data_IF_534886863901
#
_entry.id   IF_534886863901
#
_cell.length_a   1.000
_cell.length_b   1.000
_cell.length_c   1.000
_cell.angle_alpha   90.00
_cell.angle_beta   90.00
_cell.angle_gamma   90.00
#
_symmetry.space_group_name_H-M   'P 1'
#
loop_
_entity.id
_entity.type
_entity.pdbx_description
1 polymer ?
#
# COMPACT_ATOMS: atom_id res chain seq x y z
N UNK A 1 -19.66 -17.03 -3.26
CA UNK A 1 -20.51 -17.07 -3.50
C UNK A 1 -21.21 -15.83 -2.33
N UNK A 2 -22.47 -15.10 -3.07
CA UNK A 2 -22.72 -13.73 -2.71
C UNK A 2 -24.11 -14.16 -2.18
N UNK A 3 -24.93 -13.24 -1.16
CA UNK A 3 -26.62 -13.00 -0.81
C UNK A 3 -26.83 -12.50 -2.34
N UNK A 4 -27.90 -13.07 -2.65
CA UNK A 4 -28.22 -12.44 -3.96
C UNK A 4 -28.91 -11.27 -3.86
N UNK A 5 -29.97 -10.66 -2.97
CA UNK A 5 -30.62 -9.12 -3.03
C UNK A 5 -29.29 -8.39 -2.50
N UNK A 6 -28.61 -8.53 -2.01
CA UNK A 6 -27.51 -7.05 -1.53
C UNK A 6 -26.77 -7.02 -2.67
N UNK A 7 -26.57 -7.55 -3.42
CA UNK A 7 -26.32 -7.52 -5.02
C UNK A 7 -27.02 -6.68 -6.30
N UNK A 8 -27.80 -7.74 -6.48
CA UNK A 8 -28.61 -7.63 -7.37
C UNK A 8 -29.43 -5.98 -7.10
N UNK A 9 -29.90 -5.81 -5.72
CA UNK A 9 -30.52 -4.32 -5.60
C UNK A 9 -29.36 -3.42 -6.14
N UNK A 10 -28.02 -3.58 -4.77
CA UNK A 10 -26.80 -2.38 -5.32
C UNK A 10 -26.91 -2.11 -7.23
N UNK A 11 -26.58 -3.10 -7.85
CA UNK A 11 -26.54 -2.83 -9.21
C UNK A 11 -28.27 -2.81 -9.82
N UNK A 12 -28.74 -1.95 -9.16
CA UNK A 12 -30.36 -1.67 -9.83
C UNK A 12 -30.88 -2.23 -10.26
N UNK A 13 -31.01 -3.40 -10.71
CA UNK A 13 -32.20 -4.85 -10.42
C UNK A 13 -32.95 -4.71 -9.42
N UNK A 14 -34.27 -4.85 -10.00
CA UNK A 14 -35.59 -5.16 -9.30
C UNK A 14 -35.58 -7.47 -9.52
N UNK A 15 -36.01 -7.55 -8.00
CA UNK A 15 -35.91 -9.05 -7.68
C UNK A 15 -37.62 -9.43 -7.32
N UNK A 16 -38.02 -10.60 -7.87
CA UNK A 16 -38.86 -10.91 -7.74
C UNK A 16 -38.98 -12.92 -7.49
N UNK A 17 -39.29 -13.14 -6.22
CA UNK A 17 -39.15 -14.33 -5.64
C UNK A 17 -40.91 -15.53 -6.05
N UNK A 18 -40.29 -16.83 -6.56
CA UNK A 18 -42.00 -17.59 -6.66
C UNK A 18 -41.26 -18.66 -5.72
N UNK A 19 -42.39 -18.61 -4.36
CA UNK A 19 -41.88 -19.92 -3.12
C UNK A 19 -42.36 -21.34 -4.17
N UNK A 20 -43.46 -21.35 -4.86
CA UNK A 20 -43.64 -22.49 -5.37
C UNK A 20 -42.58 -22.78 -6.29
N UNK A 21 -42.36 -22.55 -7.13
CA UNK A 21 -41.19 -22.65 -8.58
C UNK A 21 -39.64 -22.30 -7.71
N UNK A 22 -39.52 -21.84 -6.90
CA UNK A 22 -38.24 -21.78 -6.02
C UNK A 22 -37.67 -21.06 -7.11
N UNK A 23 -38.06 -19.41 -8.17
CA UNK A 23 -37.64 -18.85 -9.15
C UNK A 23 -37.19 -18.26 -8.55
N UNK A 24 -36.44 -17.00 -8.77
CA UNK A 24 -35.72 -15.76 -8.79
C UNK A 24 -35.40 -15.40 -10.28
N UNK A 25 -36.82 -14.32 -10.15
CA UNK A 25 -36.21 -13.44 -11.61
C UNK A 25 -35.80 -12.10 -11.32
N UNK A 26 -34.65 -11.74 -11.57
CA UNK A 26 -34.07 -10.17 -11.53
C UNK A 26 -34.32 -9.56 -12.98
N UNK A 27 -34.69 -8.26 -12.81
CA UNK A 27 -35.04 -7.29 -14.18
C UNK A 27 -33.88 -6.26 -13.80
N UNK A 28 -33.12 -6.16 -15.16
CA UNK A 28 -32.66 -4.47 -14.84
C UNK A 28 -32.43 -4.24 -16.53
N UNK A 29 -32.67 -2.65 -17.23
CA UNK A 29 -32.46 -2.09 -18.29
C UNK A 29 -32.80 -3.38 -19.28
N UNK A 30 -33.83 -3.93 -19.36
CA UNK A 30 -34.43 -4.84 -20.50
C UNK A 30 -34.14 -6.03 -20.25
N UNK A 31 -32.89 -6.49 -19.68
CA UNK A 31 -32.27 -7.50 -19.26
C UNK A 31 -32.99 -8.66 -18.19
N UNK A 32 -33.62 -9.73 -18.08
CA UNK A 32 -34.10 -10.53 -17.10
C UNK A 32 -33.57 -11.87 -17.00
N UNK A 33 -32.58 -11.93 -15.60
CA UNK A 33 -32.17 -13.20 -15.32
C UNK A 33 -33.02 -13.98 -14.90
N UNK A 34 -33.09 -15.55 -14.92
CA UNK A 34 -34.26 -16.50 -14.29
C UNK A 34 -33.09 -17.47 -13.84
N UNK A 35 -33.19 -17.40 -12.30
CA UNK A 35 -32.49 -18.47 -11.66
C UNK A 35 -33.23 -19.37 -10.56
N UNK A 36 -33.56 -20.88 -10.89
CA UNK A 36 -33.93 -21.70 -9.44
C UNK A 36 -32.94 -22.07 -8.42
N UNK A 37 -33.34 -22.26 -7.60
CA UNK A 37 -32.92 -23.02 -6.86
C UNK A 37 -32.45 -24.02 -6.46
N UNK A 38 -30.99 -24.76 -6.31
CA UNK A 38 -30.71 -25.85 -6.59
C UNK A 38 -30.10 -26.18 -8.17
N UNK A 39 -30.79 -25.41 -9.12
CA UNK A 39 -30.29 -25.36 -10.48
C UNK A 39 -28.58 -24.84 -10.67
N UNK A 40 -28.29 -25.51 -11.34
CA UNK A 40 -27.01 -25.39 -12.19
C UNK A 40 -26.71 -24.87 -13.71
N UNK A 41 -28.72 -25.03 -14.20
CA UNK A 41 -28.56 -23.65 -15.09
C UNK A 41 -29.74 -22.57 -15.32
N UNK A 42 -29.12 -21.09 -15.19
CA UNK A 42 -29.75 -19.82 -15.42
C UNK A 42 -30.47 -19.92 -16.66
N UNK A 43 -30.97 -19.05 -17.10
CA UNK A 43 -31.25 -17.81 -17.95
C UNK A 43 -31.11 -16.42 -17.97
N UNK A 44 -30.59 -16.17 -19.23
CA UNK A 44 -30.48 -14.99 -19.59
C UNK A 44 -31.19 -14.53 -20.56
N UNK A 45 -32.04 -13.44 -20.65
CA UNK A 45 -33.23 -12.79 -21.58
C UNK A 45 -33.62 -14.47 -22.58
N UNK A 46 -33.79 -15.25 -21.91
CA UNK A 46 -34.63 -16.78 -22.03
C UNK A 46 -33.67 -17.60 -22.66
N UNK A 47 -32.36 -17.26 -23.17
CA UNK A 47 -31.18 -18.19 -23.46
C UNK A 47 -30.52 -18.87 -21.81
N UNK A 48 -30.32 -20.08 -22.30
CA UNK A 48 -30.02 -20.76 -21.11
C UNK A 48 -27.71 -20.04 -20.71
N UNK A 49 -27.52 -20.29 -20.07
CA UNK A 49 -26.78 -20.08 -19.20
C UNK A 49 -26.15 -21.11 -18.26
N UNK A 50 -25.00 -21.90 -18.09
CA UNK A 50 -24.53 -22.62 -17.01
C UNK A 50 -23.84 -21.89 -15.87
N UNK A 51 -24.20 -22.66 -14.40
CA UNK A 51 -23.26 -22.03 -13.51
C UNK A 51 -21.96 -22.51 -12.66
N UNK A 52 -21.24 -22.23 -12.33
CA UNK A 52 -19.87 -22.48 -12.16
C UNK A 52 -20.29 -23.61 -11.06
N UNK A 53 -21.50 -22.64 -10.01
CA UNK A 53 -21.99 -22.98 -8.56
C UNK A 53 -23.33 -23.24 -8.78
N UNK A 54 -24.69 -24.21 -8.62
CA UNK A 54 -25.77 -23.98 -8.06
C UNK A 54 -26.12 -22.94 -7.07
N UNK A 55 -27.17 -21.98 -7.27
CA UNK A 55 -27.73 -21.23 -6.49
C UNK A 55 -27.99 -22.25 -5.15
N UNK A 56 -28.24 -21.74 -3.70
CA UNK A 56 -28.02 -22.26 -2.53
C UNK A 56 -29.11 -21.35 -1.48
N UNK A 57 -30.00 -21.87 -0.96
CA UNK A 57 -30.23 -21.34 0.22
C UNK A 57 -29.03 -21.42 1.24
N UNK A 58 -28.57 -20.77 1.95
CA UNK A 58 -27.80 -20.75 3.59
C UNK A 58 -28.43 -20.07 4.55
N UNK A 59 -28.83 -20.56 5.35
CA UNK A 59 -29.13 -19.81 6.72
C UNK A 59 -30.18 -18.77 5.83
N UNK A 60 -31.55 -19.57 5.35
CA UNK A 60 -32.48 -18.75 4.91
C UNK A 60 -32.07 -17.42 3.90
N UNK A 61 -30.71 -17.42 3.55
CA UNK A 61 -30.51 -16.46 2.56
C UNK A 61 -30.11 -17.04 1.12
N UNK A 62 -30.80 -17.06 0.23
CA UNK A 62 -30.41 -17.23 -1.28
C UNK A 62 -29.15 -16.53 -1.62
N UNK A 63 -28.16 -17.53 -1.43
CA UNK A 63 -26.73 -17.31 -2.23
C UNK A 63 -26.58 -17.76 -3.69
N UNK A 64 -25.53 -16.77 -4.74
CA UNK A 64 -25.22 -17.31 -5.98
C UNK A 64 -23.98 -16.65 -6.36
N UNK A 65 -23.81 -17.29 -7.57
CA UNK A 65 -22.38 -17.39 -8.10
C UNK A 65 -22.26 -15.57 -8.76
N UNK A 66 -21.49 -14.70 -7.78
CA UNK A 66 -20.96 -13.41 -7.90
C UNK A 66 -20.91 -13.16 -9.03
N UNK A 67 -19.81 -13.42 -9.80
CA UNK A 67 -19.56 -13.56 -11.20
C UNK A 67 -20.33 -13.76 -12.29
N UNK A 68 -21.37 -14.42 -12.58
CA UNK A 68 -22.51 -14.78 -13.28
C UNK A 68 -23.24 -13.42 -12.79
N UNK A 69 -23.84 -12.88 -11.31
CA UNK A 69 -24.71 -11.96 -11.25
C UNK A 69 -24.10 -10.83 -12.14
N UNK A 70 -23.11 -10.45 -11.72
CA UNK A 70 -22.50 -8.81 -12.13
C UNK A 70 -22.25 -9.00 -13.64
N UNK A 71 -21.79 -10.11 -14.14
CA UNK A 71 -21.92 -9.98 -16.14
C UNK A 71 -23.13 -9.93 -16.64
N UNK A 72 -24.08 -10.59 -15.97
CA UNK A 72 -25.35 -11.16 -16.34
C UNK A 72 -26.33 -9.71 -16.25
N UNK A 73 -26.07 -8.89 -15.55
CA UNK A 73 -26.51 -7.66 -15.23
C UNK A 73 -25.57 -6.19 -16.33
N UNK A 74 -24.53 -7.03 -17.02
CA UNK A 74 -23.49 -5.85 -17.45
C UNK A 74 -22.77 -5.21 -16.87
N UNK A 75 -22.35 -5.79 -15.69
CA UNK A 75 -21.40 -5.15 -14.68
C UNK A 75 -19.87 -5.86 -15.09
N UNK A 76 -18.94 -5.64 -14.73
CA UNK A 76 -17.28 -6.30 -15.17
C UNK A 76 -17.35 -7.06 -13.74
N UNK A 77 -16.43 -7.99 -13.44
CA UNK A 77 -15.83 -8.36 -12.52
C UNK A 77 -14.74 -8.76 -12.57
N UNK A 78 -14.00 -8.00 -11.66
CA UNK A 78 -12.42 -8.59 -11.31
C UNK A 78 -12.11 -8.83 -9.74
N UNK A 79 -11.41 -10.05 -9.73
CA UNK A 79 -10.63 -10.34 -9.18
C UNK A 79 -8.92 -9.87 -8.47
N UNK A 80 -8.55 -9.50 -7.75
CA UNK A 80 -7.82 -9.32 -7.10
C UNK A 80 -6.74 -10.19 -6.13
N UNK A 81 -6.37 -11.74 -6.70
CA UNK A 81 -5.78 -12.62 -5.75
C UNK A 81 -4.97 -12.34 -4.55
N UNK A 82 -4.52 -11.09 -4.77
CA UNK A 82 -3.31 -10.22 -4.25
C UNK A 82 -3.84 -9.47 -2.93
N UNK A 83 -4.95 -9.00 -2.73
CA UNK A 83 -6.04 -8.41 -2.03
C UNK A 83 -7.20 -8.77 -1.40
N UNK A 84 -7.35 -9.97 -2.16
CA UNK A 84 -8.61 -11.06 -1.83
C UNK A 84 -9.53 -10.13 -1.94
N UNK A 85 -9.68 -9.31 -3.17
CA UNK A 85 -10.80 -8.35 -3.37
C UNK A 85 -11.77 -8.39 -4.63
N UNK A 86 -12.84 -8.24 -4.54
CA UNK A 86 -13.44 -8.65 -5.88
C UNK A 86 -14.15 -7.06 -6.38
N UNK A 87 -14.04 -6.59 -7.27
CA UNK A 87 -14.65 -5.52 -8.03
C UNK A 87 -15.59 -5.47 -8.86
N UNK A 88 -16.41 -4.52 -8.68
CA UNK A 88 -17.71 -4.86 -9.61
C UNK A 88 -17.97 -3.45 -10.26
N UNK A 89 -17.72 -3.68 -11.64
CA UNK A 89 -18.21 -2.01 -12.21
C UNK A 89 -18.90 -2.05 -13.46
N UNK A 90 -20.20 -1.07 -13.14
CA UNK A 90 -21.15 -1.00 -14.64
C UNK A 90 -21.28 -0.47 -15.74
N UNK A 91 -22.11 -1.21 -16.44
CA UNK A 91 -21.87 -0.34 -18.02
C UNK A 91 -22.48 1.37 -17.84
N UNK A 92 -21.38 2.39 -17.64
CA UNK A 92 -21.38 3.56 -18.14
C UNK A 92 -20.65 4.31 -17.22
N UNK A 93 -19.46 5.24 -18.10
CA UNK A 93 -18.12 5.56 -17.44
C UNK A 93 -17.41 4.03 -17.20
N UNK A 94 -16.24 4.12 -18.57
CA UNK A 94 -14.86 3.76 -18.16
C UNK A 94 -14.61 4.74 -17.78
N UNK A 95 -14.27 4.93 -16.75
CA UNK A 95 -13.49 5.40 -15.85
C UNK A 95 -12.65 4.54 -15.68
N UNK A 96 -11.92 3.82 -16.99
CA UNK A 96 -10.42 3.06 -16.61
C UNK A 96 -9.89 4.09 -15.56
N UNK A 97 -9.94 3.75 -14.28
CA UNK A 97 -9.45 4.33 -12.92
C UNK A 97 -7.78 4.33 -13.76
N UNK A 98 -6.81 4.96 -14.04
CA UNK A 98 -5.49 4.95 -14.37
C UNK A 98 -5.49 3.58 -13.41
N UNK A 99 -4.73 2.74 -14.71
CA UNK A 99 -4.63 1.60 -13.75
C UNK A 99 -3.11 1.47 -13.26
N UNK A 100 -2.93 1.84 -11.83
CA UNK A 100 -2.20 1.60 -11.54
C UNK A 100 -1.95 0.26 -10.77
N UNK A 101 -1.41 -0.47 -11.14
CA UNK A 101 -0.66 -1.88 -10.42
C UNK A 101 0.20 -1.42 -9.46
N UNK A 102 -0.31 -1.84 -8.09
CA UNK A 102 0.79 -1.67 -6.83
C UNK A 102 0.38 -2.78 -6.43
N UNK A 103 1.81 -3.53 -6.12
CA UNK A 103 2.30 -4.25 -4.92
C UNK A 103 1.79 -4.52 -3.71
N UNK A 104 0.94 -4.44 -2.78
CA UNK A 104 1.01 -3.79 -1.41
C UNK A 104 1.09 -5.01 -0.51
N UNK A 105 1.03 -4.58 0.59
CA UNK A 105 1.48 -5.30 1.75
C UNK A 105 0.82 -5.86 2.46
N UNK A 106 0.60 -6.01 4.04
CA UNK A 106 0.40 -6.14 5.17
C UNK A 106 -0.43 -4.84 5.76
N UNK A 107 0.22 -3.98 5.57
CA UNK A 107 0.24 -2.49 6.08
C UNK A 107 -1.23 -1.58 5.97
N UNK A 108 -2.34 -1.01 7.13
CA UNK A 108 -2.86 -0.47 6.33
C UNK A 108 -2.26 1.32 6.80
N UNK A 109 -1.28 1.45 6.80
CA UNK A 109 -0.64 2.63 7.37
C UNK A 109 -1.51 3.60 8.10
N UNK A 110 -2.21 3.37 9.18
CA UNK A 110 -2.87 4.13 9.89
C UNK A 110 -4.29 4.31 8.70
N UNK A 111 -4.71 4.15 7.86
CA UNK A 111 -5.67 4.41 7.79
C UNK A 111 -7.27 4.07 7.97
N UNK A 112 -8.10 4.81 8.60
CA UNK A 112 -9.10 4.25 9.31
C UNK A 112 -10.18 3.53 7.95
N UNK A 113 -9.79 3.43 7.49
CA UNK A 113 -11.01 2.70 6.19
C UNK A 113 -10.47 3.08 5.01
N UNK A 114 -10.92 1.90 3.96
CA UNK A 114 -10.31 1.55 2.61
C UNK A 114 -10.73 3.08 1.62
N UNK A 115 -11.11 3.92 2.08
CA UNK A 115 -11.08 5.33 1.00
C UNK A 115 -10.11 6.07 1.31
N UNK A 116 -9.59 6.32 3.21
CA UNK A 116 -8.09 6.73 3.13
C UNK A 116 -7.23 6.34 2.32
N UNK A 117 -7.27 4.99 2.85
CA UNK A 117 -6.19 4.24 1.96
C UNK A 117 -5.62 4.39 0.70
N UNK A 118 -6.89 4.48 -0.25
CA UNK A 118 -6.65 4.61 -1.75
C UNK A 118 -5.93 5.75 -1.89
N UNK A 119 -6.84 7.38 -0.74
CA UNK A 119 -6.07 8.41 -0.97
C UNK A 119 -4.41 8.28 -0.80
N UNK A 120 -4.16 7.94 0.44
CA UNK A 120 -2.52 7.70 0.89
C UNK A 120 -2.03 7.01 -0.45
N UNK A 121 -2.39 5.64 -1.14
CA UNK A 121 -1.68 5.44 -2.25
C UNK A 121 -1.31 6.02 -3.76
N UNK A 122 -2.71 7.30 -3.62
CA UNK A 122 -2.41 8.40 -4.85
C UNK A 122 -1.13 8.73 -4.93
N UNK A 123 -1.08 9.37 -3.38
CA UNK A 123 0.21 10.34 -3.01
C UNK A 123 1.81 9.19 -3.31
N UNK A 124 1.73 8.46 -3.07
CA UNK A 124 2.74 7.35 -3.13
C UNK A 124 2.57 6.48 -4.63
N UNK A 125 1.97 6.42 -5.27
CA UNK A 125 1.78 6.39 -6.57
C UNK A 125 2.30 7.25 -7.35
N UNK A 126 2.26 8.33 -7.02
CA UNK A 126 2.53 9.24 -7.98
C UNK A 126 4.16 10.06 -7.60
N UNK A 127 4.69 10.13 -6.12
CA UNK A 127 5.59 9.84 -5.66
C UNK A 127 7.00 8.80 -6.37
N UNK A 128 6.58 7.86 -6.53
CA UNK A 128 7.11 6.18 -7.25
C UNK A 128 7.56 6.99 -8.38
N UNK A 129 6.80 7.25 -9.40
CA UNK A 129 6.91 7.87 -11.02
C UNK A 129 8.47 8.89 -11.16
N UNK A 130 8.83 9.64 -10.09
CA UNK A 130 9.46 10.65 -10.17
C UNK A 130 11.09 9.50 -9.49
N UNK A 131 11.54 7.85 -8.75
CA UNK A 131 12.05 7.71 -8.77
C UNK A 131 12.92 7.50 -9.70
N UNK A 132 12.93 6.78 -10.96
CA UNK A 132 14.00 6.70 -12.18
C UNK A 132 14.69 8.33 -12.66
N UNK A 133 14.08 9.39 -12.41
CA UNK A 133 14.56 10.64 -12.31
C UNK A 133 15.35 11.38 -11.24
N UNK A 134 15.30 10.53 -10.34
CA UNK A 134 16.43 10.65 -8.64
C UNK A 134 17.53 10.82 -8.68
N UNK A 135 18.38 11.80 -8.11
CA UNK A 135 19.44 11.85 -8.24
C UNK A 135 19.79 11.55 -6.57
N UNK A 136 21.03 11.50 -6.49
CA UNK A 136 21.41 11.54 -5.27
C UNK A 136 21.78 13.21 -4.70
N UNK A 137 21.70 13.46 -3.44
CA UNK A 137 21.42 14.73 -2.69
C UNK A 137 20.57 15.14 -2.95
N UNK A 138 19.78 14.68 -3.56
CA UNK A 138 18.78 15.40 -4.82
C UNK A 138 18.86 16.15 -5.81
N UNK A 139 19.89 16.01 -6.35
CA UNK A 139 20.57 16.96 -7.55
C UNK A 139 21.24 17.66 -7.29
N UNK A 140 21.30 17.98 -5.95
CA UNK A 140 22.35 19.03 -5.24
C UNK A 140 23.58 19.36 -5.47
N UNK A 141 24.45 20.16 -4.95
CA UNK A 141 25.52 20.17 -5.10
C UNK A 141 27.04 19.20 -4.39
N UNK A 142 26.20 18.25 -4.27
CA UNK A 142 27.22 16.69 -3.36
C UNK A 142 26.83 15.84 -4.36
N UNK A 143 26.05 16.04 -5.61
CA UNK A 143 25.73 14.71 -5.88
C UNK A 143 26.74 13.70 -6.82
N UNK A 144 27.81 14.09 -7.21
CA UNK A 144 28.76 13.89 -7.45
C UNK A 144 29.53 13.02 -6.49
N UNK A 145 29.80 13.71 -5.07
CA UNK A 145 30.62 13.01 -3.70
C UNK A 145 29.44 12.14 -3.16
N UNK A 146 28.47 11.86 -3.10
CA UNK A 146 27.47 10.91 -2.77
C UNK A 146 27.51 9.95 -3.77
N UNK A 147 27.88 9.68 -5.25
CA UNK A 147 28.42 8.58 -5.78
C UNK A 147 30.29 8.01 -5.66
N UNK A 148 30.61 9.30 -5.34
CA UNK A 148 32.52 9.11 -5.04
C UNK A 148 32.49 7.88 -3.55
N UNK A 149 31.49 8.16 -2.74
CA UNK A 149 31.51 7.79 -1.09
C UNK A 149 30.79 6.61 -1.00
N UNK A 150 30.13 5.80 -2.62
CA UNK A 150 29.15 4.83 -2.77
C UNK A 150 30.67 3.81 -3.57
N UNK A 151 31.50 4.75 -4.21
CA UNK A 151 32.87 4.25 -4.88
C UNK A 151 33.77 4.33 -3.71
N UNK A 152 33.95 4.04 -2.56
CA UNK A 152 35.09 4.07 -1.43
C UNK A 152 35.25 5.11 -1.40
N UNK A 153 35.35 6.28 -1.60
CA UNK A 153 36.13 7.77 -1.67
C UNK A 153 35.62 8.27 0.29
N UNK A 154 36.34 8.66 0.73
CA UNK A 154 36.15 9.22 2.39
C UNK A 154 36.62 10.57 2.65
N UNK A 155 35.85 11.45 3.34
CA UNK A 155 35.92 12.70 3.64
C UNK A 155 37.53 12.77 4.46
N UNK A 156 38.01 11.56 5.32
CA UNK A 156 39.19 11.80 5.30
C UNK A 156 40.45 12.26 4.08
N UNK A 157 40.54 11.60 3.05
CA UNK A 157 41.37 11.68 1.74
C UNK A 157 41.11 13.29 1.64
N UNK A 158 40.84 14.34 2.10
CA UNK A 158 40.56 15.72 1.53
C UNK A 158 40.66 16.49 3.10
N UNK A 159 41.23 17.77 3.08
CA UNK A 159 41.41 18.77 4.13
C UNK A 159 40.05 18.93 4.51
N UNK A 160 39.60 19.13 5.75
CA UNK A 160 38.74 19.71 6.70
C UNK A 160 37.92 20.90 5.96
N UNK A 161 36.87 21.00 5.41
CA UNK A 161 36.56 21.91 5.67
C UNK A 161 36.20 22.36 3.70
N UNK A 162 36.42 21.81 2.71
CA UNK A 162 36.76 21.76 1.69
C UNK A 162 35.20 20.87 1.35
N UNK A 163 34.79 21.25 -0.29
CA UNK A 163 33.81 20.51 -0.64
C UNK A 163 33.57 18.74 -0.36
N UNK A 164 34.53 18.62 -1.30
CA UNK A 164 34.56 17.37 -0.88
C UNK A 164 34.66 16.30 0.47
N UNK A 165 35.47 17.17 1.33
CA UNK A 165 35.18 16.28 2.94
C UNK A 165 33.94 16.80 3.50
N UNK A 166 33.19 18.19 2.88
CA UNK A 166 31.54 18.19 3.04
C UNK A 166 31.05 17.18 2.86
N UNK A 167 30.69 17.07 1.45
CA UNK A 167 29.67 16.63 0.65
C UNK A 167 29.97 14.44 0.72
N UNK A 168 31.24 14.31 1.30
CA UNK A 168 31.21 12.82 1.27
C UNK A 168 30.71 12.57 2.77
N UNK A 169 31.64 13.65 4.11
CA UNK A 169 30.80 13.23 5.43
C UNK A 169 29.12 13.82 5.14
N UNK A 170 28.79 14.38 4.06
CA UNK A 170 27.20 14.10 4.28
C UNK A 170 26.77 12.66 3.67
N UNK A 171 27.39 12.15 2.71
CA UNK A 171 27.08 10.80 2.07
C UNK A 171 27.07 9.94 3.99
N UNK A 172 28.17 10.06 3.85
CA UNK A 172 28.42 8.98 5.24
C UNK A 172 27.26 9.15 6.52
N UNK A 173 26.84 10.65 6.68
CA UNK A 173 25.81 10.88 7.83
C UNK A 173 24.84 9.97 7.35
N UNK A 174 24.55 9.79 5.53
CA UNK A 174 23.35 9.49 5.53
C UNK A 174 23.24 8.11 5.33
N UNK A 175 23.86 7.31 4.64
CA UNK A 175 24.25 6.09 4.06
C UNK A 175 25.45 5.12 4.82
N UNK A 176 26.10 5.72 5.61
CA UNK A 176 27.25 5.34 6.48
C UNK A 176 26.80 3.54 6.82
N UNK A 177 25.86 4.02 7.37
CA UNK A 177 25.41 2.84 8.46
C UNK A 177 25.08 1.40 7.62
N UNK A 178 24.68 1.88 6.18
CA UNK A 178 24.74 0.72 5.02
C UNK A 178 25.78 0.25 4.62
N UNK A 179 26.78 0.93 4.17
CA UNK A 179 28.21 0.56 3.92
C UNK A 179 29.27 -0.05 4.90
N UNK A 180 28.90 0.60 5.51
CA UNK A 180 29.61 -0.11 7.03
C UNK A 180 28.93 -1.55 7.31
N UNK A 181 27.91 -2.10 7.46
CA UNK A 181 27.04 -3.23 7.38
C UNK A 181 27.08 -4.13 6.30
N UNK A 182 27.96 -3.49 5.24
CA UNK A 182 27.74 -4.57 3.66
C UNK A 182 26.51 -4.58 2.81
N UNK A 183 25.96 -3.97 2.65
CA UNK A 183 25.02 -3.48 1.94
C UNK A 183 25.46 -3.42 0.77
N UNK A 184 24.83 -3.96 -0.31
CA UNK A 184 25.77 -3.80 -1.49
C UNK A 184 24.85 -2.08 -2.65
N UNK A 185 26.19 -1.36 -3.22
CA UNK A 185 25.67 0.14 -3.32
C UNK A 185 24.90 -0.19 -3.85
N UNK A 186 24.45 -0.57 -4.79
CA UNK A 186 23.16 -0.77 -6.06
C UNK A 186 21.87 -0.24 -4.64
N UNK A 187 21.82 -1.22 -3.39
CA UNK A 187 20.88 -1.46 -2.86
C UNK A 187 20.89 -0.54 -1.78
N UNK A 188 21.42 0.17 -1.17
CA UNK A 188 22.48 1.77 -0.80
C UNK A 188 21.88 3.03 -1.55
N UNK A 189 21.96 2.93 -2.28
CA UNK A 189 21.81 4.04 -3.34
C UNK A 189 20.02 3.75 -3.59
N UNK A 190 19.62 2.98 -3.74
CA UNK A 190 18.15 2.53 -3.83
C UNK A 190 17.17 2.69 -2.74
N UNK A 191 17.93 2.48 -1.10
CA UNK A 191 17.05 2.68 -0.25
C UNK A 191 17.24 4.24 -0.33
N UNK A 192 18.62 4.75 0.31
CA UNK A 192 18.21 6.35 -0.05
C UNK A 192 17.73 6.84 -0.65
N UNK A 193 17.34 6.89 -2.45
CA UNK A 193 16.17 6.99 -3.28
C UNK A 193 14.86 7.38 -2.63
N UNK A 194 14.59 5.79 -2.39
CA UNK A 194 13.34 5.59 -1.58
C UNK A 194 13.14 6.50 -0.01
N UNK A 195 13.90 6.47 0.73
CA UNK A 195 13.50 7.51 1.75
C UNK A 195 13.65 8.97 1.38
N UNK A 196 14.69 9.44 0.22
CA UNK A 196 14.36 10.70 -0.07
C UNK A 196 12.90 10.84 -0.89
N UNK A 197 12.11 9.94 -1.32
CA UNK A 197 10.96 10.06 -1.81
C UNK A 197 9.84 10.44 -0.53
N UNK A 198 9.61 9.58 0.72
CA UNK A 198 9.31 10.06 2.06
C UNK A 198 9.27 11.17 2.62
N UNK A 199 11.17 11.54 2.44
CA UNK A 199 11.19 13.11 2.94
C UNK A 199 10.76 14.53 2.26
N UNK A 200 10.42 13.89 0.81
CA UNK A 200 9.57 15.05 0.13
C UNK A 200 8.35 15.01 0.11
N UNK A 201 7.12 13.89 0.57
CA UNK A 201 6.16 13.71 0.72
C UNK A 201 5.71 14.50 1.82
N UNK A 202 6.59 14.29 3.12
CA UNK A 202 6.65 14.95 4.15
C UNK A 202 6.87 16.34 4.40
N UNK A 203 8.15 16.90 3.32
CA UNK A 203 7.83 18.22 3.57
C UNK A 203 7.13 19.42 3.50
N UNK A 204 7.10 20.23 4.62
CA UNK A 204 6.59 21.11 4.31
C UNK A 204 4.67 20.82 5.48
N UNK A 205 4.59 19.83 5.70
CA UNK A 205 3.67 19.54 6.64
C UNK A 205 3.65 19.93 8.20
N UNK A 206 2.79 20.55 8.40
CA UNK A 206 2.55 21.04 9.67
C UNK A 206 2.72 20.36 11.07
N UNK A 207 3.06 20.06 12.14
CA UNK A 207 3.13 19.15 12.86
C UNK A 207 2.21 20.37 14.11
N UNK A 208 0.68 19.72 14.32
CA UNK A 208 -0.35 20.57 15.44
C UNK A 208 0.04 20.11 17.20
N UNK A 209 0.96 19.19 17.27
CA UNK A 209 1.66 18.74 18.92
C UNK A 209 0.74 18.93 19.06
N UNK A 210 -0.48 18.03 19.15
CA UNK A 210 -1.69 17.59 19.82
C UNK A 210 -2.14 16.08 20.07
N UNK A 211 -0.88 15.85 19.33
CA UNK A 211 -1.04 13.94 19.23
C UNK A 211 -2.03 13.01 18.80
N UNK A 212 -2.84 13.95 17.49
CA UNK A 212 -4.34 13.58 16.76
C UNK A 212 -3.76 12.98 15.43
N UNK A 213 -2.61 13.53 14.33
CA UNK A 213 -2.27 12.79 13.49
C UNK A 213 -1.42 11.59 13.89
N UNK A 214 -1.73 10.02 12.93
CA UNK A 214 -1.47 8.78 13.29
C UNK A 214 -1.71 8.53 12.26
N UNK A 215 -2.17 8.76 11.18
CA UNK A 215 -2.00 7.85 9.95
C UNK A 215 -1.21 8.67 8.53
N UNK A 216 -0.95 8.04 7.77
CA UNK A 216 -0.73 8.71 6.57
C UNK A 216 -1.56 9.05 5.92
N UNK A 217 -2.59 9.08 5.71
CA UNK A 217 -4.10 9.76 5.70
C UNK A 217 -3.68 11.35 6.28
N UNK A 218 -3.81 11.38 7.47
CA UNK A 218 -3.34 12.79 8.11
C UNK A 218 -2.39 13.67 7.31
N UNK A 219 -1.07 12.87 7.51
CA UNK A 219 0.11 13.31 6.64
C UNK A 219 -0.48 14.00 5.36
N UNK A 220 -0.67 12.92 4.39
CA UNK A 220 -0.78 13.08 3.07
C UNK A 220 -2.05 13.86 2.53
N UNK A 221 -2.76 13.57 3.43
CA UNK A 221 -4.60 14.05 2.67
C UNK A 221 -4.99 15.66 3.81
N UNK A 222 -4.69 15.29 5.29
CA UNK A 222 -5.17 16.36 5.82
C UNK A 222 -3.91 17.38 6.40
N UNK A 223 -2.43 17.04 5.92
CA UNK A 223 -1.35 17.92 6.00
C UNK A 223 -1.40 18.50 6.99
N UNK A 224 -1.48 17.48 8.02
CA UNK A 224 -1.21 17.26 9.57
C UNK A 224 0.19 16.33 9.77
N UNK A 225 1.04 16.40 10.25
CA UNK A 225 2.14 15.30 10.99
C UNK A 225 2.62 15.01 12.40
N UNK A 226 2.67 14.08 12.62
CA UNK A 226 3.80 13.75 13.79
C UNK A 226 4.58 12.16 13.60
N UNK A 227 5.17 11.89 14.64
CA UNK A 227 5.92 10.76 14.32
C UNK A 227 5.40 9.75 13.65
N UNK A 228 4.00 8.94 14.27
CA UNK A 228 3.27 8.24 13.63
C UNK A 228 2.95 8.10 12.58
N UNK A 229 2.28 9.68 11.89
CA UNK A 229 1.98 9.91 10.54
C UNK A 229 3.09 10.11 9.58
N UNK A 230 4.47 9.97 10.31
CA UNK A 230 5.62 10.11 9.46
C UNK A 230 6.30 8.72 9.22
N UNK A 231 6.29 7.80 10.12
CA UNK A 231 6.28 6.46 10.47
C UNK A 231 5.24 5.94 9.15
N UNK A 232 4.55 5.78 9.27
CA UNK A 232 3.31 5.56 8.49
C UNK A 232 3.43 5.99 6.69
N UNK A 233 4.15 7.24 6.59
CA UNK A 233 4.22 7.98 5.46
C UNK A 233 4.80 6.57 4.59
N UNK A 234 6.30 6.13 5.59
CA UNK A 234 7.73 6.44 5.44
C UNK A 234 7.38 4.56 4.95
N UNK A 235 7.12 3.81 5.57
CA UNK A 235 6.26 2.40 6.12
C UNK A 235 5.58 2.27 4.07
N UNK A 236 4.52 3.13 4.32
CA UNK A 236 4.02 2.91 2.76
C UNK A 236 5.06 3.15 1.80
N UNK A 237 5.93 4.47 1.22
CA UNK A 237 6.89 4.81 0.78
C UNK A 237 7.61 3.07 0.33
N UNK A 238 8.39 2.75 1.50
CA UNK A 238 9.32 1.55 1.64
C UNK A 238 8.56 0.32 0.58
N UNK A 239 7.08 -0.50 1.20
CA UNK A 239 6.36 -1.08 1.16
C UNK A 239 6.08 -1.07 -0.44
N UNK A 240 5.44 -0.03 -1.12
CA UNK A 240 5.46 0.16 -2.07
C UNK A 240 6.97 -0.12 -3.36
N UNK A 241 8.14 0.02 -2.95
CA UNK A 241 8.95 -0.19 -3.47
C UNK A 241 9.36 -1.63 -3.42
N UNK A 242 8.95 -2.99 -2.53
CA UNK A 242 8.94 -4.06 -2.36
C UNK A 242 10.30 -4.81 -0.89
N UNK A 243 9.67 -3.46 0.10
CA UNK A 243 10.47 -3.29 0.96
C UNK A 243 10.15 -4.22 2.14
N UNK A 244 10.56 -4.67 3.03
CA UNK A 244 9.87 -5.39 4.36
C UNK A 244 10.24 -3.82 5.01
N UNK A 245 8.79 -3.63 5.85
CA UNK A 245 8.90 -2.60 6.90
C UNK A 245 7.95 -2.92 8.33
N UNK A 246 8.43 -2.16 9.30
CA UNK A 246 7.66 -2.54 10.46
C UNK A 246 7.87 -0.98 10.63
N UNK A 247 6.74 -0.80 12.09
CA UNK A 247 7.01 0.18 12.65
C UNK A 247 7.19 0.13 14.21
N UNK A 248 8.59 0.66 14.73
CA UNK A 248 8.62 0.60 16.32
C UNK A 248 8.27 1.96 16.87
N UNK A 249 7.31 1.77 18.34
CA UNK A 249 7.04 3.10 18.76
C UNK A 249 7.82 2.84 20.51
N UNK A 250 8.10 3.98 20.81
CA UNK A 250 8.00 4.41 22.13
C UNK A 250 6.41 5.24 23.24
N UNK A 251 6.88 5.73 24.23
CA UNK A 251 5.62 6.98 24.80
C UNK A 251 5.81 7.83 24.02
N UNK A 252 6.50 8.51 23.13
CA UNK A 252 6.60 9.59 22.43
C UNK A 252 6.95 9.82 20.65
N UNK A 253 7.36 8.67 20.44
CA UNK A 253 8.31 8.61 19.43
C UNK A 253 7.72 7.02 18.75
N UNK A 254 7.45 7.66 17.47
CA UNK A 254 7.22 5.80 16.47
C UNK A 254 8.53 6.06 15.11
N UNK A 255 9.12 5.59 14.79
CA UNK A 255 9.79 5.23 14.18
C UNK A 255 9.57 4.33 12.57
N UNK A 256 9.47 4.41 11.49
CA UNK A 256 9.46 3.05 10.15
C UNK A 256 10.97 2.48 10.83
N UNK A 257 10.76 0.98 10.91
CA UNK A 257 12.14 0.04 10.11
C UNK A 257 11.97 -0.34 9.20
N UNK A 258 13.16 -0.75 8.41
CA UNK A 258 12.84 -1.20 6.81
C UNK A 258 14.31 -2.36 6.88
N UNK A 259 14.07 -3.68 6.78
CA UNK A 259 14.73 -4.19 6.36
C UNK A 259 15.34 -4.36 4.90
N UNK A 260 16.90 -4.47 4.78
CA UNK A 260 17.58 -4.02 3.37
C UNK A 260 18.71 -5.12 4.20
N UNK A 261 18.68 -6.21 2.98
CA UNK A 261 19.82 -6.93 2.45
C UNK A 261 20.07 -8.24 4.00
N UNK A 262 18.74 -8.23 4.28
CA UNK A 262 18.52 -9.20 5.86
C UNK A 262 18.23 -8.57 7.25
N UNK A 263 19.03 -6.97 7.42
CA UNK A 263 19.49 -5.97 8.31
C UNK A 263 18.59 -5.21 8.46
N UNK A 264 17.73 -5.00 9.78
CA UNK A 264 16.94 -3.72 9.85
C UNK A 264 17.75 -2.58 10.69
N UNK A 265 16.96 -1.14 9.71
CA UNK A 265 17.62 0.07 10.15
C UNK A 265 16.50 0.81 10.14
N UNK A 266 16.56 1.96 10.82
CA UNK A 266 15.71 2.69 10.80
C UNK A 266 15.69 3.92 10.02
N UNK A 267 15.09 4.62 9.65
CA UNK A 267 15.02 5.83 8.72
C UNK A 267 14.90 7.27 9.91
N UNK A 268 15.98 7.80 10.52
CA UNK A 268 15.57 8.99 11.57
C UNK A 268 16.17 10.33 10.71
N UNK A 269 15.28 11.38 10.35
CA UNK A 269 15.73 12.54 9.83
C UNK A 269 16.35 12.31 8.15
N UNK A 270 16.12 10.64 7.35
CA UNK A 270 16.48 10.82 6.51
C UNK A 270 17.89 10.35 6.45
N UNK A 271 18.69 9.50 7.50
CA UNK A 271 19.32 9.19 7.81
C UNK A 271 19.70 7.87 8.25
N UNK A 272 20.17 6.94 7.57
CA UNK A 272 19.99 5.05 8.03
C UNK A 272 20.79 5.06 9.11
N UNK A 273 20.44 4.25 10.60
CA UNK A 273 21.16 3.57 11.58
C UNK A 273 20.76 2.23 11.19
N UNK A 274 21.52 1.22 11.57
CA UNK A 274 21.33 0.18 12.00
C UNK A 274 20.75 -0.63 13.42
N UNK A 275 19.75 -1.39 13.26
CA UNK A 275 19.26 -1.35 14.51
C UNK A 275 19.22 -3.08 14.86
N UNK A 276 19.99 -3.48 15.96
CA UNK A 276 19.82 -5.03 16.36
C UNK A 276 18.70 -4.89 16.83
N UNK A 277 18.44 -6.46 16.55
CA UNK A 277 17.23 -6.82 17.90
C UNK A 277 17.10 -6.90 18.72
N UNK A 278 18.25 -7.18 19.63
CA UNK A 278 18.53 -6.85 20.92
C UNK A 278 18.00 -5.71 21.56
N UNK A 279 18.10 -4.69 20.53
CA UNK A 279 17.91 -3.19 21.26
C UNK A 279 16.92 -2.66 21.74
N UNK A 280 15.56 -3.55 21.06
CA UNK A 280 14.16 -3.21 21.71
C UNK A 280 13.90 -2.91 22.83
N UNK A 281 14.21 -3.78 23.28
CA UNK A 281 13.56 -3.88 24.96
C UNK A 281 14.67 -2.92 25.64
N UNK A 282 15.85 -2.60 25.82
CA UNK A 282 17.00 -1.81 25.88
C UNK A 282 16.47 -0.64 25.87
N UNK A 283 15.85 -0.16 24.44
CA UNK A 283 15.47 1.32 24.15
C UNK A 283 13.43 1.81 24.70
N UNK A 284 12.82 0.82 25.24
CA UNK A 284 11.98 0.57 25.41
C UNK A 284 10.56 1.11 24.25
N UNK A 285 11.12 -0.08 23.54
CA UNK A 285 10.50 0.35 21.97
C UNK A 285 9.68 -1.01 21.82
N UNK A 286 8.72 -0.72 21.59
CA UNK A 286 7.54 -2.17 21.16
C UNK A 286 7.63 -2.22 19.62
N UNK A 287 6.73 -3.15 19.15
CA UNK A 287 6.03 -3.50 17.36
C UNK A 287 4.57 -2.75 17.51
N UNK A 288 5.12 -1.93 16.80
CA UNK A 288 2.86 -1.09 16.50
C UNK A 288 2.54 -1.00 15.30
N UNK A 289 3.94 -1.44 14.30
CA UNK A 289 2.90 -2.25 13.59
C UNK A 289 3.95 -3.51 13.02
N UNK A 290 3.72 -4.69 12.91
CA UNK A 290 4.41 -6.15 12.39
C UNK A 290 4.82 -5.60 11.02
N UNK A 291 5.92 -6.37 10.81
CA UNK A 291 6.33 -6.61 9.53
C UNK A 291 5.10 -7.12 8.65
N UNK A 292 6.00 -6.45 7.21
CA UNK A 292 5.11 -6.18 5.94
C UNK A 292 5.06 -7.98 5.31
N UNK A 293 6.26 -8.47 5.66
CA UNK A 293 6.20 -10.14 5.64
C UNK A 293 6.87 -10.25 7.00
N UNK A 294 6.60 -11.79 7.31
CA UNK A 294 7.37 -12.69 8.11
C UNK A 294 6.97 -12.18 9.56
N UNK A 295 7.82 -11.95 10.28
CA UNK A 295 7.77 -11.81 11.86
C UNK A 295 9.25 -11.40 12.38
N UNK A 296 9.24 -10.02 13.29
CA UNK A 296 10.59 -9.43 14.02
C UNK A 296 11.10 -10.70 14.73
N UNK A 297 11.68 -11.57 14.55
CA UNK A 297 12.19 -12.69 15.32
C UNK A 297 13.65 -12.25 15.80
#
# INVERSE_FOLDING_TARGET
>A
MVPMRAIFEKLGATITFNQQTQLITAVKDGTTIKLTIGSKTAYVNGKAVPLTVKAQTIKNTTMVPLRFVSEALGATVNWYPETMTIVISGRGAVVTPPSYSFTYGNHGYGSANFSQYVEVMKYISAAKQTYPLMKLDGGGRYEALYKAYLNGDRATNYAEGTLESRGLTQAENDMGALIDNGVSVAKAEEAYKVGYIAAILLKGISNPGDGTPSSAYDALVAKKSDCDADANVSSAVFDSFGYNTAILASKNHADMVVQIEGKWYTLAAGSFEELSVTDLSARGLYVYTQPTTGSYN
#
